data_IF_618368360780
#
_entry.id   IF_618368360780
#
_cell.length_a   1.000
_cell.length_b   1.000
_cell.length_c   1.000
_cell.angle_alpha   90.00
_cell.angle_beta   90.00
_cell.angle_gamma   90.00
#
_symmetry.space_group_name_H-M   'P 1'
#
loop_
_entity.id
_entity.type
_entity.pdbx_description
1 polymer ?
#
# COMPACT_ATOMS: atom_id res chain seq x y z
N UNK A 1 43.60 51.45 12.34
CA UNK A 1 42.07 50.89 13.18
C UNK A 1 41.92 49.37 13.01
N UNK A 2 42.17 49.19 14.79
CA UNK A 2 42.28 47.75 14.80
C UNK A 2 40.97 47.54 15.57
N UNK A 3 40.94 46.24 15.59
CA UNK A 3 39.74 45.65 15.94
C UNK A 3 38.34 44.88 15.73
N UNK A 4 37.80 43.85 15.95
CA UNK A 4 38.47 42.37 16.26
C UNK A 4 37.80 41.23 15.50
N UNK A 5 37.90 40.55 15.14
CA UNK A 5 37.64 38.83 15.21
C UNK A 5 37.20 38.49 16.58
N UNK A 6 35.58 38.04 16.37
CA UNK A 6 35.14 37.39 17.54
C UNK A 6 34.90 35.83 17.28
N UNK A 7 35.80 35.11 17.35
CA UNK A 7 35.70 33.55 17.43
C UNK A 7 34.94 33.40 18.81
N UNK A 8 33.71 33.28 18.43
CA UNK A 8 32.36 32.42 18.98
C UNK A 8 32.61 30.64 18.92
N UNK A 9 33.12 30.47 20.46
CA UNK A 9 33.11 28.93 20.47
C UNK A 9 31.87 28.50 20.14
N UNK A 10 31.61 27.50 19.68
CA UNK A 10 30.38 26.71 19.89
C UNK A 10 30.77 25.81 20.79
N UNK A 11 29.90 26.06 21.70
CA UNK A 11 29.89 24.98 23.11
C UNK A 11 29.21 23.79 22.56
N UNK A 12 29.05 22.59 22.81
CA UNK A 12 28.40 21.33 22.04
C UNK A 12 27.09 21.28 22.52
N UNK A 13 26.08 21.77 21.41
CA UNK A 13 24.46 22.03 22.38
C UNK A 13 24.63 19.99 21.98
N UNK A 14 24.45 19.64 23.50
CA UNK A 14 23.38 18.43 23.19
C UNK A 14 22.77 18.14 22.61
N UNK A 15 22.43 18.08 21.03
CA UNK A 15 21.07 17.48 20.33
C UNK A 15 20.87 16.46 20.55
N UNK A 16 19.84 16.34 21.21
CA UNK A 16 18.75 15.10 21.26
C UNK A 16 19.24 14.41 19.97
N UNK A 17 19.05 13.36 19.11
CA UNK A 17 19.05 12.36 18.35
C UNK A 17 17.81 12.43 17.87
N UNK A 18 16.85 12.97 17.03
CA UNK A 18 15.90 12.81 16.86
C UNK A 18 15.64 12.25 15.93
N UNK A 19 14.88 10.75 15.96
CA UNK A 19 14.34 9.52 15.52
C UNK A 19 12.38 10.03 14.93
N UNK A 20 12.31 10.29 14.00
CA UNK A 20 10.89 10.24 14.09
C UNK A 20 10.30 9.58 12.53
N UNK A 21 8.86 8.80 13.02
CA UNK A 21 8.65 7.84 12.30
C UNK A 21 7.29 8.38 11.56
N UNK A 22 6.83 7.26 10.50
CA UNK A 22 5.29 8.09 9.57
C UNK A 22 4.56 6.15 9.96
N UNK A 23 3.17 6.62 10.77
CA UNK A 23 2.64 5.30 11.29
C UNK A 23 1.82 5.33 9.73
N UNK A 24 1.72 3.79 9.12
CA UNK A 24 0.73 2.93 9.37
C UNK A 24 1.37 1.90 10.15
N UNK A 25 0.26 2.33 10.99
CA UNK A 25 -0.20 1.63 12.56
C UNK A 25 1.49 0.77 13.34
N UNK A 26 1.76 1.84 14.26
CA UNK A 26 3.25 1.38 15.33
C UNK A 26 2.45 1.69 16.67
N UNK A 27 2.96 0.89 17.41
CA UNK A 27 3.28 0.89 19.10
C UNK A 27 4.32 0.65 19.70
N UNK A 28 5.12 1.34 20.35
CA UNK A 28 6.31 1.17 20.61
C UNK A 28 6.53 0.74 22.12
N UNK A 29 7.86 0.12 22.04
CA UNK A 29 8.06 -0.15 23.64
C UNK A 29 9.60 -0.61 23.58
N UNK A 30 10.75 0.09 24.56
CA UNK A 30 10.73 0.99 25.51
C UNK A 30 12.03 1.99 25.74
N UNK A 31 12.27 3.06 26.43
CA UNK A 31 12.94 2.45 28.05
C UNK A 31 13.15 3.58 28.21
N UNK A 32 12.96 4.51 29.85
CA UNK A 32 14.23 3.81 30.91
C UNK A 32 13.16 3.93 32.52
N UNK A 33 14.35 3.03 33.72
CA UNK A 33 13.62 3.12 34.82
C UNK A 33 14.28 4.63 35.82
N UNK A 34 13.30 4.93 36.35
CA UNK A 34 13.90 4.30 38.14
C UNK A 34 12.83 4.31 38.97
N UNK A 35 13.15 2.65 39.90
CA UNK A 35 12.21 3.09 41.40
C UNK A 35 10.98 2.97 41.59
N UNK A 36 10.16 2.12 41.55
CA UNK A 36 9.43 1.75 42.83
C UNK A 36 8.60 0.71 42.49
N UNK A 37 8.24 -0.31 44.07
CA UNK A 37 7.65 -1.78 43.95
C UNK A 37 7.09 -2.37 43.11
N UNK A 38 6.76 -3.62 43.62
CA UNK A 38 6.08 -4.51 42.55
C UNK A 38 4.29 -4.60 43.32
N UNK A 39 3.50 -4.94 42.14
CA UNK A 39 2.16 -5.42 42.89
C UNK A 39 1.59 -6.37 41.29
N UNK A 40 1.41 -7.65 41.22
CA UNK A 40 0.91 -8.61 40.10
C UNK A 40 -0.66 -7.70 39.87
N UNK A 41 -0.80 -8.23 38.85
CA UNK A 41 -1.93 -7.76 37.99
C UNK A 41 -2.31 -9.39 37.19
N UNK A 42 -3.10 -10.43 38.05
CA UNK A 42 -3.50 -11.54 37.69
C UNK A 42 -4.60 -11.47 36.68
N UNK A 43 -4.79 -12.08 35.59
CA UNK A 43 -6.21 -11.99 35.27
C UNK A 43 -6.37 -12.51 33.33
N UNK A 44 -5.64 -13.11 32.37
CA UNK A 44 -6.29 -13.41 31.26
C UNK A 44 -6.20 -14.77 31.02
N UNK A 45 -6.88 -15.84 31.76
CA UNK A 45 -7.37 -17.29 31.23
C UNK A 45 -8.42 -17.48 30.12
N UNK A 46 -8.29 -18.39 29.24
CA UNK A 46 -8.78 -18.45 28.32
C UNK A 46 -10.29 -17.58 27.47
N UNK A 47 -9.76 -17.19 26.00
CA UNK A 47 -10.96 -17.13 25.05
C UNK A 47 -11.20 -18.42 24.42
N UNK A 48 -12.13 -18.69 23.98
CA UNK A 48 -12.66 -19.70 23.10
C UNK A 48 -11.84 -19.66 21.16
N UNK A 49 -11.83 -20.46 20.16
CA UNK A 49 -11.33 -20.13 19.59
C UNK A 49 -12.31 -20.41 18.74
N UNK A 50 -12.77 -18.75 17.52
CA UNK A 50 -13.57 -18.62 16.79
C UNK A 50 -14.15 -17.42 17.10
N UNK A 51 -14.01 -15.98 17.91
CA UNK A 51 -13.78 -14.70 18.01
C UNK A 51 -12.93 -13.86 16.83
N UNK A 52 -13.59 -13.57 16.19
CA UNK A 52 -12.40 -12.42 15.45
C UNK A 52 -12.39 -11.27 16.42
N UNK A 53 -11.42 -10.69 16.73
CA UNK A 53 -10.60 -9.51 17.37
C UNK A 53 -10.93 -8.47 17.39
N UNK A 54 -12.21 -8.04 17.93
CA UNK A 54 -12.43 -5.79 17.59
C UNK A 54 -11.36 -5.48 17.97
N UNK A 55 -10.52 -4.28 16.79
CA UNK A 55 -9.91 -3.50 18.12
C UNK A 55 -9.92 -1.79 17.75
N UNK A 56 -9.99 -1.26 18.62
CA UNK A 56 -9.92 0.22 18.51
C UNK A 56 -8.60 0.85 18.50
N UNK A 57 -8.00 1.97 18.53
CA UNK A 57 -6.66 2.60 18.63
C UNK A 57 -7.18 3.74 18.88
N UNK A 58 -6.42 4.41 20.20
CA UNK A 58 -6.27 5.81 20.86
C UNK A 58 -5.11 6.55 20.58
N UNK A 59 -5.66 7.82 20.48
CA UNK A 59 -4.49 9.55 20.27
C UNK A 59 -3.52 9.46 21.39
N UNK A 60 -2.42 10.28 20.95
CA UNK A 60 -1.87 11.49 21.17
C UNK A 60 -0.23 11.76 20.62
N UNK A 61 -0.10 13.10 19.86
CA UNK A 61 1.16 13.83 20.07
C UNK A 61 1.26 14.92 18.95
N UNK A 62 1.93 15.71 19.41
CA UNK A 62 1.76 17.17 18.75
C UNK A 62 2.81 16.83 17.22
N UNK A 63 2.94 17.84 16.19
CA UNK A 63 2.89 17.89 14.58
C UNK A 63 4.75 18.22 14.65
N UNK A 64 5.87 17.47 13.79
CA UNK A 64 6.74 18.30 12.96
C UNK A 64 6.60 17.46 11.48
N UNK A 65 7.24 18.63 10.60
CA UNK A 65 7.51 18.53 9.01
C UNK A 65 7.15 17.58 8.10
N UNK A 66 6.47 17.63 7.41
CA UNK A 66 5.59 17.17 6.33
C UNK A 66 6.03 16.77 5.11
N UNK A 67 7.81 17.29 5.14
CA UNK A 67 7.83 17.47 3.88
C UNK A 67 8.80 16.44 2.93
N UNK A 68 8.28 15.70 3.09
CA UNK A 68 8.88 13.91 2.25
C UNK A 68 8.34 12.68 2.71
N UNK A 69 8.26 12.37 1.71
CA UNK A 69 7.17 11.04 1.38
C UNK A 69 8.01 9.94 2.04
N UNK A 70 7.21 8.80 1.99
CA UNK A 70 8.12 7.47 2.95
C UNK A 70 8.65 7.42 1.57
N UNK A 71 9.73 6.63 1.67
CA UNK A 71 11.03 6.14 0.87
C UNK A 71 11.25 4.41 1.07
N UNK A 72 10.70 3.36 1.57
CA UNK A 72 10.78 2.44 1.83
C UNK A 72 10.12 1.16 0.87
N UNK A 73 11.39 0.06 0.28
CA UNK A 73 11.21 -0.82 -0.16
C UNK A 73 11.22 -2.22 0.58
N UNK A 74 10.02 -2.79 1.05
CA UNK A 74 9.94 -3.95 1.95
C UNK A 74 10.08 -5.05 1.24
N UNK A 75 10.79 -6.04 1.88
CA UNK A 75 11.22 -7.24 0.99
C UNK A 75 10.52 -8.57 1.80
N UNK A 76 10.28 -9.55 1.71
CA UNK A 76 9.14 -10.57 2.33
C UNK A 76 8.94 -12.18 2.17
N UNK A 77 9.50 -12.53 3.16
CA UNK A 77 9.47 -14.23 3.28
C UNK A 77 7.84 -14.79 2.81
N UNK A 78 7.15 -15.66 1.74
CA UNK A 78 5.88 -15.76 1.71
C UNK A 78 5.12 -16.16 2.64
N UNK A 79 6.04 -17.19 3.50
CA UNK A 79 5.69 -17.51 4.57
C UNK A 79 4.38 -17.05 5.96
N UNK A 80 4.68 -15.47 6.08
CA UNK A 80 3.77 -14.65 6.88
C UNK A 80 3.30 -14.20 6.55
N UNK A 81 1.83 -13.57 6.31
CA UNK A 81 1.18 -12.56 5.54
C UNK A 81 0.72 -11.24 5.85
N UNK A 82 0.88 -11.18 7.03
CA UNK A 82 0.17 -10.10 7.86
C UNK A 82 1.15 -8.65 7.13
N UNK A 83 2.26 -8.44 7.23
CA UNK A 83 2.91 -7.14 6.43
C UNK A 83 3.51 -7.28 5.58
N UNK A 84 3.14 -8.56 4.53
CA UNK A 84 2.41 -7.98 3.30
C UNK A 84 1.10 -7.23 3.05
N UNK A 85 0.26 -7.34 4.07
CA UNK A 85 -0.82 -6.33 3.99
C UNK A 85 -0.38 -5.19 4.60
N UNK A 86 0.60 -5.05 5.36
CA UNK A 86 0.65 -3.89 6.60
C UNK A 86 0.38 -3.82 7.70
N UNK A 87 0.44 -5.69 8.32
CA UNK A 87 -0.67 -6.31 9.44
C UNK A 87 0.52 -6.59 10.67
N UNK A 88 1.80 -5.71 10.63
CA UNK A 88 3.16 -5.44 11.77
C UNK A 88 3.05 -4.46 11.90
N UNK A 89 3.46 -4.35 13.01
CA UNK A 89 4.07 -2.97 13.62
C UNK A 89 6.30 -3.25 13.36
N UNK A 90 6.45 -2.09 12.39
CA UNK A 90 7.91 -2.21 12.51
C UNK A 90 9.11 -1.97 14.05
N UNK A 91 9.47 -3.00 14.16
CA UNK A 91 10.52 -2.53 15.59
C UNK A 91 11.64 -2.83 14.76
N UNK A 92 12.99 -1.65 15.07
CA UNK A 92 13.64 -1.41 14.59
C UNK A 92 14.80 -2.85 14.83
N UNK A 93 15.75 -3.12 14.31
CA UNK A 93 17.14 -3.96 14.44
C UNK A 93 17.66 -3.25 15.57
N UNK A 94 17.42 -3.56 16.83
CA UNK A 94 18.61 -2.93 17.35
C UNK A 94 19.96 -2.85 16.98
N UNK A 95 20.84 -2.15 17.17
CA UNK A 95 22.57 -2.03 16.51
C UNK A 95 23.44 -3.09 16.65
N UNK A 96 22.92 -4.25 18.00
CA UNK A 96 24.14 -4.86 18.16
C UNK A 96 22.86 -6.25 18.95
N UNK A 97 23.30 -7.15 17.87
CA UNK A 97 23.46 -8.85 18.09
C UNK A 97 22.90 -9.21 17.27
N UNK A 98 23.33 -10.07 16.21
CA UNK A 98 23.08 -10.95 15.08
C UNK A 98 22.47 -12.42 16.45
N UNK A 99 20.86 -12.52 16.54
CA UNK A 99 20.69 -13.91 17.38
C UNK A 99 20.70 -14.86 16.06
N UNK A 100 21.36 -15.83 16.52
CA UNK A 100 21.43 -17.13 15.43
C UNK A 100 19.99 -17.81 15.11
N UNK A 101 19.18 -17.41 15.63
CA UNK A 101 17.95 -18.34 16.22
C UNK A 101 16.41 -17.67 15.05
N UNK A 102 16.71 -16.51 14.22
CA UNK A 102 15.76 -15.70 13.44
C UNK A 102 16.10 -15.24 11.88
N UNK A 103 15.34 -16.49 11.33
CA UNK A 103 15.26 -16.50 9.50
C UNK A 103 13.81 -15.58 9.73
N UNK A 104 13.49 -14.85 10.53
CA UNK A 104 11.87 -14.23 10.41
C UNK A 104 11.84 -12.58 10.44
N UNK A 105 12.96 -11.95 9.91
CA UNK A 105 12.64 -10.50 9.65
C UNK A 105 12.17 -10.23 8.37
N UNK A 106 11.25 -9.33 7.95
CA UNK A 106 10.88 -8.30 7.01
C UNK A 106 12.22 -6.88 7.02
N UNK A 107 12.83 -7.36 5.78
CA UNK A 107 13.73 -6.69 5.45
C UNK A 107 13.50 -5.18 4.68
N UNK A 108 13.64 -3.94 5.48
CA UNK A 108 13.20 -2.97 5.60
C UNK A 108 14.07 -2.12 5.00
N UNK A 109 14.22 -1.37 3.59
CA UNK A 109 15.41 -0.53 3.12
C UNK A 109 14.71 0.69 2.97
N UNK A 110 15.44 1.87 3.20
CA UNK A 110 15.29 3.38 2.99
C UNK A 110 16.25 3.66 2.70
N UNK A 111 15.57 4.51 0.90
CA UNK A 111 16.69 4.59 -0.26
C UNK A 111 16.96 6.44 0.34
N UNK A 112 17.29 6.49 -0.52
CA UNK A 112 18.03 8.48 -0.69
C UNK A 112 16.76 9.10 -1.31
N UNK A 113 15.61 8.52 -2.20
CA UNK A 113 14.60 9.25 -2.55
C UNK A 113 13.66 7.90 -2.93
N UNK A 114 12.71 8.13 -3.51
CA UNK A 114 11.55 7.52 -3.98
C UNK A 114 11.62 6.82 -5.50
N UNK A 115 12.69 7.62 -6.35
CA UNK A 115 13.32 7.36 -7.39
C UNK A 115 14.02 6.04 -6.87
N UNK A 116 15.06 6.20 -5.77
CA UNK A 116 15.48 5.39 -5.94
C UNK A 116 14.85 3.68 -4.77
N UNK A 117 14.00 4.00 -4.32
CA UNK A 117 12.71 3.13 -3.74
C UNK A 117 12.44 2.18 -4.82
N UNK A 118 11.93 3.10 -5.96
CA UNK A 118 11.26 2.41 -7.06
C UNK A 118 12.50 1.51 -8.29
N UNK A 119 13.60 1.85 -8.15
CA UNK A 119 14.86 1.06 -8.61
C UNK A 119 14.95 -0.06 -7.69
N UNK A 120 15.29 -0.01 -6.63
CA UNK A 120 15.43 -0.97 -5.54
C UNK A 120 14.32 -1.66 -5.59
N UNK A 121 13.09 -1.64 -5.84
CA UNK A 121 11.84 -2.01 -6.08
C UNK A 121 12.00 -3.03 -7.53
N UNK A 122 12.29 -2.72 -8.27
CA UNK A 122 12.42 -3.28 -9.63
C UNK A 122 13.14 -4.74 -9.87
N UNK A 123 14.54 -4.13 -9.00
CA UNK A 123 15.61 -4.80 -9.25
C UNK A 123 15.54 -6.42 -7.72
N UNK A 124 14.27 -5.93 -6.78
CA UNK A 124 14.01 -6.73 -6.10
C UNK A 124 13.03 -7.56 -7.04
N UNK A 125 12.17 -7.38 -7.17
CA UNK A 125 10.89 -8.03 -8.08
C UNK A 125 12.08 -8.80 -9.00
N UNK A 126 12.42 -8.30 -9.97
CA UNK A 126 13.56 -9.26 -10.73
C UNK A 126 14.41 -10.09 -10.75
N UNK A 127 14.57 -10.05 -9.22
CA UNK A 127 15.49 -11.40 -8.57
C UNK A 127 14.36 -12.43 -8.23
N UNK A 128 13.10 -12.07 -8.24
CA UNK A 128 12.28 -13.27 -7.88
C UNK A 128 11.66 -12.66 -6.48
N UNK A 129 12.02 -11.68 -5.92
CA UNK A 129 11.76 -11.34 -4.08
C UNK A 129 10.45 -11.06 -4.39
N UNK A 130 9.16 -10.87 -3.61
CA UNK A 130 8.28 -10.15 -3.31
C UNK A 130 8.33 -8.72 -2.41
N UNK A 131 8.31 -8.35 -3.27
CA UNK A 131 8.81 -6.75 -2.74
C UNK A 131 7.00 -5.65 -2.77
N UNK A 132 6.93 -4.47 -1.91
CA UNK A 132 6.12 -3.51 -2.05
C UNK A 132 6.72 -2.14 -1.79
N UNK A 133 6.16 -1.10 -2.36
CA UNK A 133 6.60 0.48 -1.45
C UNK A 133 5.31 0.80 -1.29
N UNK A 134 5.34 2.12 -0.39
CA UNK A 134 4.50 3.01 0.03
C UNK A 134 4.82 4.25 -0.39
N UNK A 135 4.06 5.17 -0.62
CA UNK A 135 4.57 7.13 -1.19
C UNK A 135 3.08 7.34 -1.56
N UNK A 136 3.31 8.68 -1.80
CA UNK A 136 2.23 9.63 -2.00
C UNK A 136 2.62 10.94 -2.95
N UNK A 137 1.85 12.03 -3.49
CA UNK A 137 2.19 12.62 -4.46
C UNK A 137 3.18 12.88 -4.51
N UNK A 138 4.58 13.79 -4.81
CA UNK A 138 6.11 13.94 -5.49
C UNK A 138 6.55 12.77 -5.20
N UNK A 139 6.16 12.29 -4.21
CA UNK A 139 7.27 10.63 -4.27
C UNK A 139 6.29 9.61 -5.18
N UNK A 140 5.37 9.64 -5.75
CA UNK A 140 4.57 8.62 -6.33
C UNK A 140 5.21 9.32 -7.97
N UNK A 141 5.52 10.59 -8.02
CA UNK A 141 5.90 11.07 -9.40
C UNK A 141 7.38 10.87 -10.11
N UNK A 142 8.54 10.62 -8.89
CA UNK A 142 9.59 10.20 -8.76
C UNK A 142 9.78 8.51 -9.02
N UNK A 143 8.34 7.89 -8.98
CA UNK A 143 8.62 6.41 -9.56
C UNK A 143 7.96 6.37 -10.70
N UNK A 144 7.35 7.28 -11.54
CA UNK A 144 6.96 6.86 -12.65
C UNK A 144 7.86 6.52 -13.74
N UNK A 145 9.15 6.77 -13.78
CA UNK A 145 9.94 6.11 -14.61
C UNK A 145 10.51 4.72 -14.68
N UNK A 146 10.75 3.90 -13.59
CA UNK A 146 10.90 2.56 -13.06
C UNK A 146 9.05 2.09 -13.30
N UNK A 147 8.12 2.64 -13.00
CA UNK A 147 6.94 2.00 -13.20
C UNK A 147 6.32 1.58 -14.59
N UNK A 148 7.01 2.65 -15.51
CA UNK A 148 6.76 1.60 -16.88
C UNK A 148 7.73 0.92 -17.23
N UNK A 149 9.47 0.85 -16.57
CA UNK A 149 9.97 -0.75 -16.65
C UNK A 149 9.12 -2.13 -16.11
N UNK A 150 8.75 -1.33 -14.70
CA UNK A 150 8.06 -2.67 -13.89
C UNK A 150 6.78 -3.39 -15.04
N UNK A 151 5.94 -2.08 -15.71
CA UNK A 151 4.85 -2.62 -16.07
C UNK A 151 5.50 -3.34 -17.71
N UNK A 152 6.19 -3.08 -18.57
CA UNK A 152 6.78 -3.59 -19.42
C UNK A 152 7.32 -4.59 -19.32
N UNK A 153 7.94 -4.85 -18.29
CA UNK A 153 8.39 -6.39 -17.81
C UNK A 153 7.52 -7.37 -17.04
N UNK A 154 6.36 -7.32 -17.25
CA UNK A 154 5.08 -7.86 -16.60
C UNK A 154 5.72 -8.15 -15.16
N UNK A 155 6.47 -7.07 -14.39
CA UNK A 155 6.62 -8.12 -13.11
C UNK A 155 5.63 -7.50 -11.68
N UNK A 156 5.20 -8.54 -11.38
CA UNK A 156 3.85 -8.66 -9.94
C UNK A 156 4.82 -7.84 -8.69
N UNK A 157 3.66 -6.99 -8.48
CA UNK A 157 4.32 -6.13 -7.19
C UNK A 157 3.04 -5.16 -6.90
N UNK A 158 2.74 -4.63 -5.85
CA UNK A 158 2.07 -3.63 -5.59
C UNK A 158 2.56 -2.69 -4.68
N UNK A 159 2.39 -1.64 -5.41
CA UNK A 159 2.75 0.38 -4.30
C UNK A 159 1.16 0.30 -3.69
N UNK A 160 1.39 0.98 -2.75
CA UNK A 160 0.33 1.26 -1.73
C UNK A 160 0.58 2.68 -1.55
N UNK A 161 -0.88 3.24 -2.55
CA UNK A 161 -0.43 4.87 -2.32
C UNK A 161 -1.66 5.46 -1.37
N UNK A 162 -1.17 6.72 -0.58
CA UNK A 162 -2.27 7.16 0.38
C UNK A 162 -2.55 8.52 -0.93
N UNK A 163 -3.21 8.65 -1.51
CA UNK A 163 -3.71 9.38 -2.43
C UNK A 163 -3.34 10.96 -2.08
N UNK A 164 -2.60 12.10 -2.77
CA UNK A 164 -1.89 13.30 -2.24
C UNK A 164 -2.09 14.11 -3.22
N UNK A 165 -2.65 15.24 -2.79
CA UNK A 165 -2.71 16.48 -3.85
C UNK A 165 -1.24 16.76 -4.36
N UNK A 166 -0.66 16.86 -5.53
CA UNK A 166 0.61 17.60 -6.55
C UNK A 166 0.58 18.96 -6.24
N UNK A 167 1.78 19.20 -5.44
CA UNK A 167 2.12 20.61 -5.32
C UNK A 167 2.26 21.33 -7.02
N UNK A 168 1.18 22.51 -6.94
CA UNK A 168 1.34 23.17 -8.34
C UNK A 168 1.99 24.49 -8.15
N UNK A 169 0.85 25.62 -7.49
CA UNK A 169 0.92 27.02 -7.29
C UNK A 169 1.17 26.61 -5.41
N UNK A 170 0.61 25.74 -4.76
CA UNK A 170 1.36 25.93 -3.43
C UNK A 170 1.49 24.46 -2.87
N UNK A 171 2.14 23.64 -1.76
CA UNK A 171 2.35 22.32 -1.21
C UNK A 171 0.99 22.39 -0.37
N UNK A 172 0.49 20.76 -1.04
CA UNK A 172 -0.86 20.30 0.08
C UNK A 172 -0.38 18.96 0.37
N UNK A 173 -0.57 18.83 1.63
CA UNK A 173 -0.32 17.49 2.44
C UNK A 173 -1.22 16.94 2.51
N UNK A 174 -2.86 17.41 1.69
CA UNK A 174 -4.05 16.83 1.45
C UNK A 174 -4.67 15.70 1.00
N UNK A 175 -5.05 15.26 0.84
CA UNK A 175 -5.53 14.07 0.17
C UNK A 175 -5.93 14.69 -1.75
N UNK A 176 -6.02 13.94 -2.95
CA UNK A 176 -6.58 14.11 -3.49
C UNK A 176 -6.47 13.05 -4.58
N UNK A 177 -7.07 12.62 -6.07
CA UNK A 177 -6.52 11.39 -6.87
C UNK A 177 -5.55 12.10 -8.18
N UNK A 178 -4.58 13.72 -7.80
CA UNK A 178 -3.99 14.15 -8.46
C UNK A 178 -2.19 13.07 -8.86
N UNK A 179 -1.97 12.89 -7.88
CA UNK A 179 -1.07 12.41 -8.26
C UNK A 179 -0.84 10.79 -8.76
N UNK A 180 -2.08 9.74 -8.65
CA UNK A 180 -2.59 8.54 -9.10
C UNK A 180 -2.92 9.10 -10.30
N UNK A 181 -3.80 10.23 -10.95
CA UNK A 181 -3.70 10.21 -12.20
C UNK A 181 -2.92 10.25 -12.89
N UNK A 182 -1.63 10.93 -12.44
CA UNK A 182 -0.40 11.70 -13.25
C UNK A 182 0.18 9.64 -13.85
N UNK A 183 0.46 8.93 -12.77
CA UNK A 183 0.75 8.23 -13.15
C UNK A 183 -0.04 6.76 -14.08
N UNK A 184 -1.45 7.17 -14.25
CA UNK A 184 -2.48 6.36 -15.05
C UNK A 184 -1.89 5.87 -16.40
N UNK A 185 -0.99 5.97 -17.10
CA UNK A 185 -0.58 6.16 -18.27
C UNK A 185 0.52 4.80 -18.32
N UNK A 186 1.33 4.30 -16.85
CA UNK A 186 2.48 3.56 -16.59
C UNK A 186 2.33 2.21 -17.20
N UNK A 187 1.13 1.82 -17.54
CA UNK A 187 0.65 0.21 -17.39
C UNK A 187 0.79 -0.25 -16.30
N UNK A 188 0.31 0.73 -14.86
CA UNK A 188 -0.35 -0.48 -13.95
C UNK A 188 -1.76 -0.18 -13.51
N UNK A 189 -2.01 -1.33 -12.84
CA UNK A 189 -3.19 -1.50 -12.35
C UNK A 189 -3.55 -1.02 -11.58
N UNK A 190 -4.42 -0.17 -11.40
CA UNK A 190 -5.55 0.74 -10.28
C UNK A 190 -6.68 0.36 -9.66
N UNK A 191 -6.23 -0.01 -8.51
CA UNK A 191 -7.48 -0.55 -7.53
C UNK A 191 -7.67 0.25 -6.33
N UNK A 192 -8.72 0.58 -6.49
CA UNK A 192 -9.70 2.04 -5.17
C UNK A 192 -10.07 1.25 -3.94
N UNK A 193 -9.97 1.80 -2.76
CA UNK A 193 -10.38 1.60 -1.36
C UNK A 193 -11.07 2.87 -1.06
N UNK A 194 -12.76 3.05 -0.77
CA UNK A 194 -13.26 4.12 0.17
C UNK A 194 -13.02 3.88 1.49
N UNK A 195 -13.26 2.97 2.19
CA UNK A 195 -13.06 2.78 3.53
C UNK A 195 -12.13 2.07 4.20
N UNK A 196 -11.62 2.11 5.55
CA UNK A 196 -10.44 1.85 6.14
C UNK A 196 -10.45 0.37 6.02
N UNK A 197 -11.69 -0.74 6.07
CA UNK A 197 -12.02 -1.22 5.60
C UNK A 197 -11.70 -2.23 4.35
N UNK A 198 -12.41 -1.39 3.24
CA UNK A 198 -11.77 -1.69 2.46
C UNK A 198 -10.57 -1.88 1.83
N UNK A 199 -9.50 -1.09 2.24
CA UNK A 199 -8.33 -0.92 2.48
C UNK A 199 -7.57 -1.99 2.84
N UNK A 200 -8.12 -2.96 3.74
CA UNK A 200 -7.36 -4.13 3.83
C UNK A 200 -7.61 -5.55 2.62
N UNK A 201 -9.15 -5.08 2.51
CA UNK A 201 -9.68 -6.49 1.15
C UNK A 201 -9.26 -5.69 0.03
N UNK A 202 -8.91 -4.87 -0.65
CA UNK A 202 -8.70 -4.60 -2.00
C UNK A 202 -7.21 -4.39 -1.76
N UNK A 203 -6.35 -3.67 -0.56
CA UNK A 203 -4.80 -4.75 -0.72
C UNK A 203 -4.56 -5.72 -0.95
N UNK A 204 -5.50 -6.86 -0.22
CA UNK A 204 -5.37 -8.42 -0.64
C UNK A 204 -5.44 -8.86 -1.81
N UNK A 205 -6.97 -8.06 -2.39
CA UNK A 205 -7.01 -8.44 -3.85
C UNK A 205 -5.90 -8.38 -4.89
N UNK A 206 -5.29 -6.92 -4.59
CA UNK A 206 -4.18 -6.26 -5.84
C UNK A 206 -3.06 -7.45 -5.58
N UNK A 207 -2.92 -7.67 -4.05
CA UNK A 207 -1.42 -8.73 -3.61
C UNK A 207 -1.49 -10.06 -4.60
N UNK A 208 -3.06 -10.34 -4.45
CA UNK A 208 -3.33 -11.74 -5.06
C UNK A 208 -3.03 -11.74 -6.97
N UNK A 209 -4.12 -10.77 -7.42
CA UNK A 209 -4.23 -10.58 -8.49
C UNK A 209 -3.10 -9.94 -9.29
N UNK A 210 -1.91 -9.15 -8.52
CA UNK A 210 -0.69 -9.09 -9.64
C UNK A 210 0.16 -10.06 -9.76
N UNK A 211 0.08 -10.86 -8.56
CA UNK A 211 0.99 -12.18 -8.74
C UNK A 211 0.11 -13.41 -9.96
N UNK A 212 -1.17 -13.15 -9.89
CA UNK A 212 -1.98 -14.16 -11.06
C UNK A 212 -1.95 -13.42 -12.24
N UNK A 213 -1.83 -12.47 -12.14
CA UNK A 213 -1.91 -11.63 -13.77
C UNK A 213 -0.52 -11.44 -14.28
N UNK A 214 0.51 -11.37 -13.53
CA UNK A 214 1.85 -10.35 -13.97
C UNK A 214 1.78 -8.72 -13.67
N UNK A 215 0.85 -8.62 -14.30
CA UNK A 215 0.75 -6.82 -14.36
C UNK A 215 0.78 -6.27 -12.96
N UNK A 216 1.00 -5.19 -12.73
CA UNK A 216 1.67 -3.91 -11.25
C UNK A 216 0.50 -3.77 -11.23
N UNK A 217 0.13 -3.45 -9.49
CA UNK A 217 -0.98 -2.80 -9.36
C UNK A 217 -0.33 -1.45 -8.65
N UNK A 218 -1.06 -0.50 -8.63
CA UNK A 218 -1.45 1.00 -7.14
C UNK A 218 -3.04 0.15 -6.78
N UNK A 219 -2.67 -0.27 -5.36
CA UNK A 219 -3.53 0.05 -4.28
C UNK A 219 -3.55 1.62 -4.05
N UNK A 220 -4.63 2.47 -3.76
CA UNK A 220 -4.76 3.58 -3.41
C UNK A 220 -6.06 3.91 -2.41
N UNK A 221 -6.11 4.57 -1.41
CA UNK A 221 -7.07 5.06 -0.55
C UNK A 221 -7.52 6.30 -1.19
N UNK A 222 -8.86 6.82 -0.87
CA UNK A 222 -9.65 7.95 -1.10
C UNK A 222 -9.70 8.93 -0.24
N UNK A 223 -8.23 9.66 -0.22
CA UNK A 223 -8.19 10.92 0.36
C UNK A 223 -7.94 10.84 1.62
N UNK A 224 -9.40 10.85 2.65
CA UNK A 224 -9.85 11.11 3.82
C UNK A 224 -9.72 9.19 4.60
N UNK A 225 -9.02 8.55 4.12
CA UNK A 225 -9.03 7.36 4.60
C UNK A 225 -7.98 6.83 5.46
N UNK A 226 -6.72 7.13 5.05
CA UNK A 226 -5.32 7.24 5.34
C UNK A 226 -5.44 7.16 7.33
N UNK A 227 -6.16 8.30 7.09
CA UNK A 227 -5.69 8.82 8.67
C UNK A 227 -7.74 8.41 9.74
N UNK A 228 -8.37 7.58 9.01
CA UNK A 228 -9.78 7.54 9.39
C UNK A 228 -9.67 6.77 10.41
N UNK A 229 -9.42 6.58 11.99
CA UNK A 229 -10.01 5.64 12.40
C UNK A 229 -11.43 4.74 12.77
N UNK A 230 -11.42 3.89 12.25
CA UNK A 230 -12.67 2.77 11.90
C UNK A 230 -12.40 2.11 13.16
N UNK A 231 -13.81 0.98 13.76
CA UNK A 231 -13.51 -0.40 14.18
C UNK A 231 -13.57 -1.47 12.97
N UNK A 232 -12.61 -1.50 12.61
CA UNK A 232 -13.11 -2.78 11.28
C UNK A 232 -12.76 -4.49 11.89
N UNK A 233 -13.33 -5.40 10.95
CA UNK A 233 -13.05 -6.64 11.15
C UNK A 233 -11.61 -6.80 10.65
N UNK A 234 -10.88 -7.08 11.66
CA UNK A 234 -9.05 -7.59 10.98
C UNK A 234 -9.25 -8.93 10.63
N UNK A 235 -7.99 -9.12 9.61
CA UNK A 235 -8.31 -10.44 8.67
C UNK A 235 -7.11 -11.54 9.89
N UNK A 236 -7.34 -12.84 10.48
CA UNK A 236 -6.16 -13.51 11.65
C UNK A 236 -5.59 -13.71 10.24
N UNK A 237 -4.61 -14.61 11.13
CA UNK A 237 -3.29 -15.13 10.15
C UNK A 237 -3.89 -16.25 9.73
N UNK A 238 -4.99 -16.93 9.91
CA UNK A 238 -5.60 -17.97 8.96
C UNK A 238 -6.23 -17.94 7.82
N UNK A 239 -6.76 -16.63 7.98
CA UNK A 239 -7.39 -16.19 7.00
C UNK A 239 -6.34 -15.34 5.68
N UNK A 240 -5.06 -14.61 6.16
CA UNK A 240 -4.06 -14.81 5.67
C UNK A 240 -3.37 -15.37 4.43
N UNK A 241 -3.56 -16.85 5.38
CA UNK A 241 -2.68 -17.86 4.82
C UNK A 241 -3.59 -18.33 3.75
N UNK A 242 -4.62 -18.54 3.81
CA UNK A 242 -6.20 -19.30 3.04
C UNK A 242 -6.18 -18.17 1.92
N UNK A 243 -5.25 -16.84 1.80
CA UNK A 243 -5.56 -15.84 1.14
C UNK A 243 -4.47 -16.04 -0.14
N UNK A 244 -3.17 -16.66 0.49
CA UNK A 244 -2.45 -16.44 -0.54
C UNK A 244 -2.06 -18.07 -1.29
N UNK A 245 -1.82 -17.94 -2.56
CA UNK A 245 -1.71 -18.92 -3.78
C UNK A 245 0.10 -19.34 -3.42
N UNK A 246 0.29 -20.49 -2.90
CA UNK A 246 1.37 -20.85 -3.06
C UNK A 246 1.84 -21.03 -4.21
N UNK A 247 1.68 -21.48 -5.47
CA UNK A 247 1.79 -21.60 -6.59
C UNK A 247 2.11 -20.79 -7.73
N UNK A 248 1.03 -19.55 -7.63
CA UNK A 248 1.74 -17.97 -8.17
C UNK A 248 2.75 -17.36 -7.68
N UNK A 249 3.07 -17.73 -6.25
CA UNK A 249 4.58 -17.45 -5.28
C UNK A 249 5.41 -18.28 -6.05
N UNK A 250 5.64 -19.70 -6.31
CA UNK A 250 6.66 -20.23 -6.87
C UNK A 250 6.86 -20.09 -8.61
N UNK A 251 5.91 -19.41 -8.91
CA UNK A 251 5.78 -19.24 -10.30
C UNK A 251 6.92 -17.84 -10.51
N UNK A 252 5.94 -16.91 -9.60
CA UNK A 252 6.68 -15.28 -9.79
C UNK A 252 8.54 -15.92 -9.63
N UNK A 253 8.73 -16.67 -7.84
CA UNK A 253 10.14 -16.84 -7.98
C UNK A 253 10.64 -17.20 -8.98
N UNK A 254 10.34 -18.36 -10.17
CA UNK A 254 10.43 -19.35 -11.08
C UNK A 254 10.81 -18.19 -12.14
N UNK A 255 10.43 -16.99 -12.10
CA UNK A 255 10.84 -15.72 -13.32
C UNK A 255 11.98 -14.75 -12.75
N UNK A 256 12.62 -15.45 -11.42
CA UNK A 256 13.47 -14.37 -10.48
C UNK A 256 14.99 -14.57 -11.98
N UNK A 257 15.62 -13.40 -11.80
CA UNK A 257 17.43 -13.30 -12.19
C UNK A 257 18.05 -14.92 -11.93
N UNK A 258 18.98 -15.61 -12.27
CA UNK A 258 19.27 -16.65 -11.65
C UNK A 258 20.63 -17.13 -12.57
N UNK A 259 21.83 -17.31 -11.88
CA UNK A 259 22.93 -17.10 -13.28
C UNK A 259 23.24 -19.03 -13.09
N UNK A 260 22.19 -19.86 -12.52
CA UNK A 260 22.17 -20.63 -13.11
C UNK A 260 21.02 -21.73 -14.04
N UNK A 261 20.21 -20.48 -14.66
CA UNK A 261 19.26 -20.10 -15.64
C UNK A 261 19.13 -18.13 -16.19
N UNK A 262 20.24 -18.21 -16.63
CA UNK A 262 20.37 -16.76 -17.15
C UNK A 262 19.33 -16.36 -17.95
N UNK A 263 18.86 -15.02 -18.25
CA UNK A 263 17.77 -14.35 -18.82
C UNK A 263 18.34 -12.86 -19.08
N UNK A 264 17.81 -12.56 -20.20
CA UNK A 264 18.37 -11.01 -20.47
C UNK A 264 17.41 -10.13 -20.84
N UNK A 265 17.15 -8.93 -19.38
CA UNK A 265 15.93 -7.88 -19.73
C UNK A 265 16.63 -6.97 -19.94
N UNK A 266 15.70 -5.98 -20.22
CA UNK A 266 16.02 -4.09 -20.65
C UNK A 266 16.80 -3.72 -21.69
N UNK A 267 16.75 -4.54 -22.99
CA UNK A 267 17.54 -4.71 -23.84
C UNK A 267 17.17 -3.58 -24.54
N UNK A 268 18.46 -2.78 -25.70
CA UNK A 268 18.25 -1.83 -26.35
C UNK A 268 17.32 -2.37 -27.35
N UNK A 269 15.96 -1.68 -27.91
CA UNK A 269 15.30 -2.11 -29.26
C UNK A 269 15.27 -1.53 -30.52
N UNK A 270 15.51 -1.53 -31.75
CA UNK A 270 15.50 -0.38 -32.56
C UNK A 270 13.58 -0.87 -32.99
N UNK A 271 13.41 -0.04 -33.90
CA UNK A 271 12.32 0.46 -34.46
C UNK A 271 11.29 -0.72 -35.30
N UNK A 272 12.16 -1.44 -35.81
CA UNK A 272 11.69 -3.05 -36.04
C UNK A 272 11.54 -3.91 -35.48
N UNK A 273 11.24 -3.91 -34.48
CA UNK A 273 10.97 -4.96 -33.07
C UNK A 273 10.26 -4.03 -32.17
N UNK A 274 10.26 -3.10 -31.72
CA UNK A 274 9.76 -2.35 -30.43
C UNK A 274 8.47 -2.56 -30.40
N UNK A 275 7.61 -1.81 -31.59
CA UNK A 275 6.24 -1.99 -31.36
C UNK A 275 5.27 -3.21 -31.40
N UNK A 276 5.84 -4.04 -32.17
CA UNK A 276 5.85 -5.55 -31.41
C UNK A 276 6.07 -6.08 -30.06
N UNK A 277 7.08 -5.65 -29.56
CA UNK A 277 7.49 -6.52 -28.39
C UNK A 277 6.69 -5.42 -27.43
N UNK A 278 6.42 -4.16 -27.78
CA UNK A 278 4.93 -3.77 -26.50
C UNK A 278 3.75 -3.71 -26.82
N UNK A 279 2.95 -4.12 -28.05
CA UNK A 279 1.79 -4.82 -28.08
C UNK A 279 1.38 -6.35 -27.91
N UNK A 280 3.06 -7.42 -27.77
CA UNK A 280 3.12 -8.18 -26.82
C UNK A 280 2.23 -8.47 -25.78
N UNK A 281 2.33 -7.45 -24.80
CA UNK A 281 1.77 -7.61 -23.48
C UNK A 281 0.46 -7.08 -23.38
N UNK A 282 -0.06 -6.55 -24.38
CA UNK A 282 -1.72 -6.21 -24.32
C UNK A 282 -2.52 -7.55 -23.82
N UNK A 283 -2.42 -9.14 -24.36
CA UNK A 283 -2.97 -9.80 -23.79
C UNK A 283 -2.83 -10.21 -22.11
N UNK A 284 -1.69 -9.67 -21.56
CA UNK A 284 -1.86 -9.64 -20.12
C UNK A 284 -2.64 -8.40 -19.27
N UNK A 285 -2.61 -7.38 -20.08
CA UNK A 285 -3.87 -6.41 -19.54
C UNK A 285 -5.11 -6.96 -19.70
N UNK A 286 -5.60 -7.04 -20.98
CA UNK A 286 -6.84 -7.63 -21.10
C UNK A 286 -7.44 -8.42 -20.48
N UNK A 287 -6.41 -9.54 -19.65
CA UNK A 287 -6.84 -10.68 -18.70
C UNK A 287 -7.56 -9.78 -17.19
N UNK A 288 -6.46 -8.52 -16.91
CA UNK A 288 -6.39 -8.44 -15.78
C UNK A 288 -8.04 -7.84 -14.86
N UNK A 289 -9.28 -7.51 -15.91
CA UNK A 289 -10.44 -7.35 -15.34
C UNK A 289 -11.42 -8.60 -14.52
N UNK A 290 -11.00 -9.62 -15.46
CA UNK A 290 -11.03 -11.32 -15.07
C UNK A 290 -10.44 -11.62 -13.53
N UNK A 291 -8.99 -11.68 -13.71
CA UNK A 291 -8.25 -11.67 -12.37
C UNK A 291 -8.82 -10.90 -10.92
N UNK A 292 -9.08 -10.06 -11.80
CA UNK A 292 -9.81 -8.88 -9.85
C UNK A 292 -11.02 -9.51 -10.24
N UNK A 293 -11.98 -9.80 -10.81
CA UNK A 293 -13.01 -10.51 -10.23
C UNK A 293 -12.77 -11.44 -9.29
N UNK A 294 -11.80 -12.58 -9.73
CA UNK A 294 -11.39 -13.90 -9.10
C UNK A 294 -10.67 -13.71 -7.61
N UNK A 295 -10.24 -12.27 -7.99
CA UNK A 295 -9.28 -11.78 -6.60
C UNK A 295 -10.63 -11.40 -5.52
N UNK A 296 -11.66 -10.47 -6.34
CA UNK A 296 -12.40 -10.15 -5.70
C UNK A 296 -13.65 -11.75 -5.05
N UNK A 297 -13.73 -12.53 -5.93
CA UNK A 297 -14.34 -13.71 -5.15
C UNK A 297 -13.41 -14.23 -4.26
N UNK A 298 -12.21 -14.64 -4.35
CA UNK A 298 -11.80 -14.65 -2.59
C UNK A 298 -11.70 -13.74 -1.88
N UNK A 299 -11.83 -12.45 -1.90
CA UNK A 299 -11.67 -12.06 -0.76
C UNK A 299 -13.57 -12.20 -0.21
N UNK A 300 -14.45 -12.60 -0.82
CA UNK A 300 -15.64 -12.98 -0.59
C UNK A 300 -15.46 -14.32 0.43
N UNK A 301 -15.12 -15.45 -0.19
CA UNK A 301 -14.49 -16.75 0.34
C UNK A 301 -14.03 -16.72 2.05
N UNK A 302 -12.96 -15.77 1.65
CA UNK A 302 -12.18 -15.76 3.41
C UNK A 302 -12.91 -14.33 4.49
N UNK A 303 -13.04 -13.29 3.82
CA UNK A 303 -13.64 -12.49 4.93
C UNK A 303 -14.91 -12.20 4.79
N UNK A 304 -16.15 -12.92 3.92
CA UNK A 304 -16.97 -13.12 3.86
C UNK A 304 -18.07 -11.92 3.07
N UNK A 305 -17.20 -10.91 2.65
CA UNK A 305 -17.92 -9.64 2.25
C UNK A 305 -17.70 -9.67 -0.08
N UNK A 306 -18.59 -9.13 -0.08
CA UNK A 306 -19.04 -9.30 -1.74
C UNK A 306 -18.47 -8.04 -2.43
N UNK A 307 -17.51 -7.83 -3.42
CA UNK A 307 -17.15 -6.64 -3.92
C UNK A 307 -17.92 -6.98 -5.64
N UNK A 308 -17.82 -5.91 -6.58
CA UNK A 308 -17.68 -5.84 -7.64
C UNK A 308 -16.74 -4.64 -8.90
N UNK A 309 -15.89 -4.76 -9.57
CA UNK A 309 -15.40 -4.06 -10.18
C UNK A 309 -15.81 -2.20 -10.27
N UNK A 310 -17.09 -2.70 -11.24
CA UNK A 310 -18.02 -1.48 -10.16
C UNK A 310 -19.41 -1.53 -9.86
N UNK A 311 -19.25 -1.05 -8.24
CA UNK A 311 -21.07 -1.44 -8.02
C UNK A 311 -22.11 -0.20 -8.57
N UNK A 312 -23.22 -0.70 -8.30
CA UNK A 312 -24.35 0.34 -8.62
C UNK A 312 -24.58 0.32 -6.96
N UNK A 313 -25.55 1.49 -6.44
CA UNK A 313 -25.83 1.81 -5.18
C UNK A 313 -27.59 3.07 -5.44
N UNK A 314 -28.50 2.51 -4.74
CA UNK A 314 -29.53 3.98 -5.03
C UNK A 314 -30.55 2.86 -5.68
N UNK A 315 -31.57 3.65 -6.17
CA UNK A 315 -32.89 3.41 -6.86
C UNK A 315 -33.06 2.67 -8.05
N UNK A 316 -33.80 1.78 -8.42
CA UNK A 316 -33.00 0.61 -9.72
C UNK A 316 -33.67 1.54 -10.97
N UNK A 317 -34.68 2.37 -11.06
CA UNK A 317 -34.73 2.96 -12.00
C UNK A 317 -34.23 4.62 -12.39
N UNK A 318 -33.24 4.97 -11.20
CA UNK A 318 -32.66 6.29 -11.33
C UNK A 318 -32.18 7.04 -12.83
N UNK A 319 -32.79 7.85 -12.53
CA UNK A 319 -32.88 9.21 -13.78
C UNK A 319 -31.42 9.80 -13.63
N UNK A 320 -31.27 10.24 -12.13
CA UNK A 320 -29.51 10.57 -11.94
C UNK A 320 -28.55 9.74 -11.89
N UNK A 321 -27.36 9.62 -11.93
CA UNK A 321 -26.27 8.95 -11.65
C UNK A 321 -25.12 9.31 -11.63
N UNK A 322 -24.99 9.62 -10.34
CA UNK A 322 -23.01 9.66 -9.78
C UNK A 322 -22.06 8.64 -10.42
N UNK A 323 -21.30 9.17 -10.57
CA UNK A 323 -19.67 8.17 -10.84
C UNK A 323 -18.76 8.86 -10.14
N UNK A 324 -18.37 7.82 -8.75
CA UNK A 324 -17.25 8.42 -7.73
C UNK A 324 -16.80 7.16 -7.82
N UNK A 325 -15.12 7.36 -7.05
CA UNK A 325 -14.16 7.00 -6.50
C UNK A 325 -13.96 7.33 -5.19
N UNK A 326 -13.29 6.31 -4.70
CA UNK A 326 -12.41 6.67 -3.27
C UNK A 326 -13.68 7.25 -2.46
N UNK A 327 -13.21 7.63 -1.16
CA UNK A 327 -14.29 7.74 0.14
C UNK A 327 -15.07 8.75 -0.03
N UNK A 328 -15.32 9.65 -1.16
CA UNK A 328 -16.19 10.42 -1.78
C UNK A 328 -17.39 9.62 -2.37
N UNK A 329 -17.18 8.45 -2.77
CA UNK A 329 -18.07 7.57 -3.15
C UNK A 329 -19.18 7.31 -2.14
N UNK A 330 -18.33 7.27 -0.03
CA UNK A 330 -19.53 6.74 0.62
C UNK A 330 -20.55 8.19 1.27
N UNK A 331 -20.00 9.27 0.73
CA UNK A 331 -20.63 10.76 1.63
C UNK A 331 -21.72 10.84 0.45
N UNK A 332 -21.47 10.13 -0.95
CA UNK A 332 -22.23 10.11 -2.12
C UNK A 332 -23.36 8.83 -1.97
N UNK A 333 -22.95 7.86 -1.36
CA UNK A 333 -23.77 6.87 -1.04
C UNK A 333 -25.02 7.15 -0.21
N UNK A 334 -24.31 8.04 1.06
CA UNK A 334 -25.49 7.97 2.35
C UNK A 334 -26.34 9.62 1.90
N UNK A 335 -25.77 10.09 0.45
CA UNK A 335 -26.84 11.27 0.42
C UNK A 335 -27.62 11.46 -0.63
N UNK A 336 -27.44 9.87 -1.30
CA UNK A 336 -28.29 9.34 -2.56
C UNK A 336 -29.51 8.01 -1.28
N UNK A 337 -29.74 7.72 -0.35
CA UNK A 337 -30.38 7.24 0.64
C UNK A 337 -31.17 7.74 1.14
N UNK A 338 -30.72 9.23 1.43
CA UNK A 338 -31.17 10.35 1.88
C UNK A 338 -32.30 11.07 1.17
N UNK A 339 -32.07 11.17 -0.32
CA UNK A 339 -32.99 11.50 -1.16
C UNK A 339 -33.52 10.93 -2.03
N UNK A 340 -33.34 9.42 -1.76
CA UNK A 340 -34.40 8.40 -2.22
C UNK A 340 -35.55 8.09 -1.14
N UNK A 341 -35.03 8.02 0.28
CA UNK A 341 -35.94 8.10 1.19
C UNK A 341 -36.85 9.02 1.77
N UNK A 342 -36.09 10.36 1.60
CA UNK A 342 -36.99 11.16 2.15
C UNK A 342 -37.35 12.37 1.04
N UNK A 343 -37.30 12.32 0.27
CA UNK A 343 -37.92 13.31 -0.90
C UNK A 343 -38.23 12.22 -2.41
N UNK A 344 -38.53 11.13 -2.62
CA UNK A 344 -38.68 10.16 -3.47
C UNK A 344 -38.08 10.49 -4.67
N UNK A 345 -36.59 10.46 -4.34
CA UNK A 345 -35.87 10.94 -5.80
C UNK A 345 -35.67 9.62 -6.48
N UNK A 346 -34.94 9.65 -7.72
CA UNK A 346 -34.77 8.53 -8.48
C UNK A 346 -33.04 8.61 -8.62
N UNK A 347 -32.68 8.30 -7.93
CA UNK A 347 -30.97 8.77 -7.60
C UNK A 347 -30.47 8.00 -7.64
N UNK A 348 -28.76 7.42 -7.95
CA UNK A 348 -28.21 6.57 -8.12
C UNK A 348 -26.70 6.50 -7.97
N UNK A 349 -25.77 5.95 -7.84
CA UNK A 349 -24.43 5.85 -7.37
C UNK A 349 -23.90 4.25 -8.41
N UNK A 350 -22.78 4.74 -8.86
CA UNK A 350 -21.72 3.90 -9.63
C UNK A 350 -20.41 3.96 -8.88
N UNK A 351 -19.89 3.35 -8.30
CA UNK A 351 -18.73 3.36 -7.14
C UNK A 351 -18.13 2.58 -8.09
N UNK A 352 -16.42 3.57 -8.35
CA UNK A 352 -15.52 2.60 -9.49
C UNK A 352 -14.14 2.18 -8.05
N UNK A 353 -14.26 0.84 -8.31
CA UNK A 353 -12.76 -0.29 -7.75
C UNK A 353 -11.48 -0.04 -8.83
N UNK A 354 -12.36 -0.69 -9.58
CA UNK A 354 -11.26 -0.88 -10.78
C UNK A 354 -10.61 0.36 -11.85
N UNK A 355 -10.13 1.26 -11.24
CA UNK A 355 -9.90 1.88 -12.50
C UNK A 355 -9.09 2.14 -13.54
N UNK A 356 -7.99 1.36 -13.35
CA UNK A 356 -7.26 0.69 -14.41
C UNK A 356 -7.38 -0.68 -14.44
N UNK A 357 -7.24 -2.08 -15.35
CA UNK A 357 -7.78 -1.45 -16.99
C UNK A 357 -9.09 -1.00 -16.76
N UNK A 358 -9.91 -0.46 -17.39
CA UNK A 358 -10.82 0.41 -17.37
C UNK A 358 -12.02 -0.63 -18.18
#
# INVERSE_FOLDING_TARGET
MTSPTAKRKQEPVDGAGATAHVAYFLRCSLTSPPHFAAAPIRGLTGAPAGQRQRVHLPHHAELPDERAGPRVVGLWPPERLRAAYGLRSFSSPSPCRPRADEESAQLVVQMQSEAGAAGALHGAISLGAFATTFTSSQGLLLMIPNMYKIAGELFPCVMHVAARTIATEALSIFGDHSDVYATRSTGWSFLCSATVQECIHMAAAAHWATLKSSVPFVHFDGFRTSHEIQKIDFPSDDDLRAFVDWELVKEHRARGLCPERPVQRGTAQNPDVFFQASEANSPYFAHVPRVVEEALAKVREVFGVSYSLFEYHGHAAAEDVFVCMGSGAEVVRAAVDHLNERRGARVGLVKVRLFRPF
#
